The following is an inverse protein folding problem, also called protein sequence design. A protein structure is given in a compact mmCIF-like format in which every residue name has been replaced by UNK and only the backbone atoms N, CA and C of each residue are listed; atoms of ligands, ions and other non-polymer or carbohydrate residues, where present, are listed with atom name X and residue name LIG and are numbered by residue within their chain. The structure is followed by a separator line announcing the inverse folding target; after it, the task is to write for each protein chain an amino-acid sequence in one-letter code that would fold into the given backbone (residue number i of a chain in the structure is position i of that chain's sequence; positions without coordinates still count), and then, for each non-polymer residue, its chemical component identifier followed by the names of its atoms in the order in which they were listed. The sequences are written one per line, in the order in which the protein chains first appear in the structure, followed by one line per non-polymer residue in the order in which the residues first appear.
data_IF_507188560750
#
_entry.id   IF_507188560750
#
_cell.length_a   1.000
_cell.length_b   1.000
_cell.length_c   1.000
_cell.angle_alpha   90.00
_cell.angle_beta   90.00
_cell.angle_gamma   90.00
#
_symmetry.space_group_name_H-M   'P 1'
#
loop_
_entity.id
_entity.type
_entity.pdbx_description
1 polymer ?
2 non-polymer ?
3 water ?
#
# COMPACT_ATOMS: atom_id res chain seq x y z
N UNK A 11 33.15 8.96 3.88
CA UNK A 11 31.74 9.37 3.86
C UNK A 11 31.07 9.18 5.25
N UNK A 12 29.83 9.64 5.41
CA UNK A 12 29.10 9.52 6.71
C UNK A 12 28.30 8.22 6.74
N UNK A 13 28.03 7.61 5.59
CA UNK A 13 27.26 6.37 5.49
C UNK A 13 28.10 5.29 4.84
N UNK A 14 27.90 4.05 5.27
CA UNK A 14 28.66 2.93 4.72
C UNK A 14 27.74 1.81 4.28
N UNK A 15 27.57 1.62 2.95
CA UNK A 15 26.68 0.58 2.42
C UNK A 15 27.13 -0.81 2.77
N UNK A 16 26.21 -1.63 3.27
CA UNK A 16 26.53 -3.00 3.63
C UNK A 16 25.80 -4.03 2.77
N UNK A 17 24.65 -3.67 2.19
CA UNK A 17 23.88 -4.60 1.36
C UNK A 17 22.90 -3.86 0.46
N UNK A 18 22.46 -4.50 -0.63
CA UNK A 18 21.48 -3.91 -1.51
C UNK A 18 20.10 -4.35 -1.03
N UNK A 19 19.19 -3.40 -0.87
CA UNK A 19 17.80 -3.65 -0.45
C UNK A 19 16.91 -3.84 -1.70
N UNK A 20 17.16 -3.03 -2.73
CA UNK A 20 16.41 -3.11 -3.97
C UNK A 20 16.86 -2.16 -5.05
N UNK A 21 16.12 -2.17 -6.17
CA UNK A 21 16.43 -1.25 -7.30
C UNK A 21 15.17 -0.48 -7.70
N UNK A 22 15.30 0.83 -7.89
CA UNK A 22 14.15 1.65 -8.33
C UNK A 22 14.47 2.43 -9.58
N UNK A 23 13.49 3.12 -10.15
CA UNK A 23 13.74 3.98 -11.33
C UNK A 23 14.49 5.23 -10.88
N UNK A 24 15.41 5.72 -11.71
CA UNK A 24 16.77 5.14 -11.80
C UNK A 24 17.49 5.35 -10.46
N UNK A 25 17.56 4.31 -9.63
CA UNK A 25 18.29 4.42 -8.36
C UNK A 25 18.39 3.10 -7.64
N UNK A 26 19.40 2.94 -6.78
CA UNK A 26 19.50 1.70 -5.97
C UNK A 26 19.18 2.04 -4.52
N UNK A 27 18.70 1.05 -3.77
CA UNK A 27 18.40 1.26 -2.36
C UNK A 27 19.41 0.39 -1.62
N UNK A 28 20.06 0.95 -0.59
CA UNK A 28 21.11 0.16 0.11
C UNK A 28 20.93 0.23 1.63
N UNK A 29 21.19 -0.89 2.31
CA UNK A 29 21.19 -0.86 3.80
C UNK A 29 22.55 -0.28 4.20
N UNK A 30 22.55 0.82 4.96
CA UNK A 30 23.84 1.48 5.26
C UNK A 30 24.05 1.64 6.75
N UNK A 31 25.30 1.90 7.16
CA UNK A 31 25.61 2.17 8.58
C UNK A 31 25.67 3.68 8.77
N UNK A 32 24.86 4.24 9.66
CA UNK A 32 24.95 5.69 9.97
C UNK A 32 26.15 5.87 10.92
N UNK A 33 27.34 6.09 10.36
CA UNK A 33 28.57 6.16 11.19
C UNK A 33 28.48 7.27 12.25
N UNK A 34 27.85 8.39 11.92
CA UNK A 34 27.82 9.54 12.89
C UNK A 34 26.69 9.36 13.91
N UNK A 35 25.90 8.28 13.78
CA UNK A 35 24.75 8.10 14.70
C UNK A 35 24.80 6.70 15.34
N UNK A 36 25.99 6.27 15.78
CA UNK A 36 26.11 4.98 16.50
C UNK A 36 26.09 3.78 15.59
N UNK A 37 26.42 3.97 14.30
CA UNK A 37 26.39 2.86 13.34
C UNK A 37 25.00 2.26 13.22
N UNK A 38 23.97 3.07 13.45
CA UNK A 38 22.57 2.59 13.27
C UNK A 38 22.36 2.24 11.80
N UNK A 39 21.57 1.20 11.53
CA UNK A 39 21.27 0.84 10.13
C UNK A 39 20.31 1.87 9.54
N UNK A 40 20.56 2.27 8.28
CA UNK A 40 19.69 3.26 7.60
C UNK A 40 19.44 2.77 6.17
N UNK A 41 18.32 3.18 5.57
CA UNK A 41 18.04 2.81 4.16
C UNK A 41 18.40 4.01 3.28
N UNK A 42 19.42 3.86 2.43
CA UNK A 42 19.88 4.99 1.58
C UNK A 42 19.34 4.82 0.16
N UNK A 43 18.56 5.79 -0.32
CA UNK A 43 18.02 5.75 -1.70
C UNK A 43 18.63 6.90 -2.50
N UNK A 44 19.27 6.59 -3.63
CA UNK A 44 19.92 7.64 -4.46
C UNK A 44 19.00 7.99 -5.63
N UNK A 45 18.63 9.27 -5.75
CA UNK A 45 17.71 9.71 -6.83
C UNK A 45 18.52 10.46 -7.89
N UNK A 46 18.48 10.00 -9.15
CA UNK A 46 19.30 10.62 -10.23
C UNK A 46 18.63 11.88 -10.76
N UNK A 47 19.37 12.69 -11.54
CA UNK A 47 18.82 13.94 -12.11
C UNK A 47 18.65 13.79 -13.63
N UNK A 55 15.66 19.17 -12.48
CA UNK A 55 14.18 19.15 -12.52
C UNK A 55 13.63 19.99 -11.37
N UNK A 56 12.31 20.20 -11.33
CA UNK A 56 11.68 20.96 -10.23
C UNK A 56 10.58 20.11 -9.59
N UNK A 57 9.96 19.22 -10.36
CA UNK A 57 8.89 18.34 -9.82
C UNK A 57 9.47 17.46 -8.72
N UNK A 58 10.65 16.89 -8.97
CA UNK A 58 11.32 16.03 -7.96
C UNK A 58 11.71 16.90 -6.75
N UNK A 59 12.14 18.14 -7.00
CA UNK A 59 12.48 19.07 -5.89
C UNK A 59 11.24 19.23 -5.00
N UNK A 60 10.08 19.43 -5.63
CA UNK A 60 8.81 19.55 -4.88
C UNK A 60 8.52 18.26 -4.12
N UNK A 61 8.73 17.11 -4.78
CA UNK A 61 8.43 15.79 -4.16
C UNK A 61 9.24 15.64 -2.86
N UNK A 62 10.53 15.97 -2.92
CA UNK A 62 11.41 15.87 -1.72
C UNK A 62 10.93 16.87 -0.67
N UNK A 63 10.50 18.06 -1.11
CA UNK A 63 10.00 19.10 -0.17
C UNK A 63 8.76 18.58 0.56
N UNK A 64 7.88 17.88 -0.14
CA UNK A 64 6.66 17.30 0.49
C UNK A 64 7.10 16.26 1.53
N UNK A 65 8.08 15.43 1.17
CA UNK A 65 8.55 14.36 2.08
C UNK A 65 9.17 14.98 3.35
N UNK A 66 9.97 16.03 3.20
CA UNK A 66 10.59 16.72 4.35
C UNK A 66 9.49 17.34 5.22
N UNK A 67 8.45 17.87 4.58
CA UNK A 67 7.31 18.49 5.32
C UNK A 67 6.55 17.42 6.11
N UNK A 68 6.27 16.28 5.48
CA UNK A 68 5.56 15.18 6.16
C UNK A 68 6.40 14.70 7.36
N UNK A 69 7.72 14.73 7.22
CA UNK A 69 8.64 14.32 8.32
C UNK A 69 8.43 15.25 9.53
N UNK A 70 8.16 16.52 9.27
CA UNK A 70 7.97 17.51 10.37
C UNK A 70 6.89 17.00 11.33
N UNK A 71 5.88 16.31 10.82
CA UNK A 71 4.79 15.77 11.68
C UNK A 71 5.26 14.49 12.38
N UNK A 72 6.33 13.87 11.87
CA UNK A 72 6.88 12.62 12.48
C UNK A 72 5.73 11.67 12.84
N UNK A 73 4.93 11.27 11.84
CA UNK A 73 3.78 10.37 12.09
C UNK A 73 4.30 8.97 12.50
N UNK A 74 3.67 8.32 13.49
CA UNK A 74 4.13 7.02 13.97
C UNK A 74 4.03 5.91 12.92
N UNK A 75 3.17 6.08 11.92
CA UNK A 75 2.92 4.99 10.93
C UNK A 75 3.59 5.32 9.58
N UNK A 76 4.57 6.22 9.57
CA UNK A 76 5.33 6.50 8.32
C UNK A 76 6.82 6.42 8.64
N UNK A 77 7.61 5.85 7.72
CA UNK A 77 9.07 5.70 7.94
C UNK A 77 9.69 7.09 8.14
N UNK A 78 10.66 7.20 9.05
CA UNK A 78 11.29 8.51 9.35
C UNK A 78 12.29 8.90 8.26
N UNK A 79 12.29 10.18 7.87
CA UNK A 79 13.32 10.67 6.91
C UNK A 79 14.41 11.35 7.72
N UNK A 80 15.51 10.64 7.99
CA UNK A 80 16.59 11.18 8.85
C UNK A 80 17.37 12.28 8.14
N UNK A 81 17.62 12.13 6.84
CA UNK A 81 18.49 13.12 6.15
C UNK A 81 18.22 13.19 4.65
N UNK A 82 18.55 14.31 4.02
CA UNK A 82 18.43 14.46 2.54
C UNK A 82 19.71 15.14 2.07
N UNK A 83 20.51 14.47 1.24
CA UNK A 83 21.83 15.05 0.86
C UNK A 83 21.92 15.26 -0.65
N UNK A 84 22.67 16.28 -1.08
CA UNK A 84 22.87 16.53 -2.54
C UNK A 84 24.18 15.90 -2.99
N UNK A 93 23.01 11.99 -7.18
CA UNK A 93 22.67 13.43 -7.19
C UNK A 93 21.96 13.77 -5.87
N UNK A 94 20.96 12.97 -5.49
CA UNK A 94 20.25 13.19 -4.20
C UNK A 94 20.25 11.89 -3.40
N UNK A 95 20.62 11.95 -2.12
CA UNK A 95 20.59 10.73 -1.26
C UNK A 95 19.52 10.91 -0.18
N UNK A 96 18.55 10.00 -0.13
CA UNK A 96 17.49 10.05 0.91
C UNK A 96 17.83 9.03 2.01
N UNK A 97 18.07 9.51 3.23
CA UNK A 97 18.42 8.62 4.37
C UNK A 97 17.15 8.38 5.20
N UNK A 98 16.71 7.13 5.30
CA UNK A 98 15.49 6.78 6.05
C UNK A 98 15.84 5.84 7.20
N UNK A 99 14.95 5.70 8.18
CA UNK A 99 15.17 4.71 9.25
C UNK A 99 15.10 3.32 8.62
N UNK A 100 15.91 2.39 9.11
CA UNK A 100 15.85 1.01 8.60
C UNK A 100 14.88 0.18 9.44
N UNK A 101 13.97 -0.53 8.79
CA UNK A 101 13.06 -1.47 9.48
C UNK A 101 13.43 -2.84 8.94
N UNK A 102 13.60 -3.81 9.83
CA UNK A 102 14.12 -5.15 9.43
C UNK A 102 13.16 -5.93 8.51
N UNK A 103 11.86 -5.81 8.71
CA UNK A 103 10.95 -6.67 7.91
C UNK A 103 9.78 -5.93 7.26
N UNK A 104 9.26 -6.51 6.18
CA UNK A 104 8.06 -5.98 5.47
C UNK A 104 6.90 -6.89 5.86
N UNK A 105 5.69 -6.55 5.45
CA UNK A 105 4.50 -7.37 5.80
C UNK A 105 4.63 -8.76 5.16
N UNK A 106 5.24 -8.84 3.99
CA UNK A 106 5.40 -10.14 3.26
C UNK A 106 6.23 -11.10 4.12
N UNK A 107 7.40 -10.66 4.59
CA UNK A 107 8.28 -11.54 5.40
C UNK A 107 7.60 -11.86 6.72
N UNK A 108 6.80 -10.93 7.24
CA UNK A 108 6.03 -11.19 8.48
C UNK A 108 4.98 -12.27 8.22
N UNK A 109 4.29 -12.16 7.08
CA UNK A 109 3.22 -13.14 6.74
C UNK A 109 3.84 -14.49 6.36
N UNK A 110 5.06 -14.48 5.82
CA UNK A 110 5.74 -15.73 5.47
C UNK A 110 6.09 -16.48 6.76
N UNK A 111 6.65 -15.78 7.75
CA UNK A 111 7.14 -16.43 8.96
C UNK A 111 6.11 -16.62 10.08
N UNK A 112 4.92 -16.03 9.96
CA UNK A 112 3.91 -16.17 11.02
C UNK A 112 3.45 -17.66 11.14
N UNK A 113 3.46 -18.25 12.37
CA UNK A 113 3.09 -19.67 12.50
C UNK A 113 1.60 -19.99 12.26
N UNK A 114 1.29 -21.28 12.04
CA UNK A 114 -0.10 -21.70 11.83
C UNK A 114 -0.92 -21.53 13.12
N UNK A 115 -2.24 -21.26 13.01
CA UNK A 115 -3.05 -21.17 11.79
C UNK A 115 -3.08 -19.76 11.16
N UNK A 116 -2.05 -18.97 11.41
CA UNK A 116 -1.97 -17.63 10.83
C UNK A 116 -1.94 -16.49 11.82
N UNK A 117 -2.05 -15.26 11.30
CA UNK A 117 -2.04 -14.03 12.09
C UNK A 117 -3.23 -13.99 13.04
N UNK A 118 -3.00 -13.72 14.32
CA UNK A 118 -4.12 -13.60 15.27
C UNK A 118 -5.06 -12.46 14.87
N UNK A 119 -6.36 -12.69 15.03
CA UNK A 119 -7.45 -11.76 14.72
C UNK A 119 -7.17 -10.32 15.19
N UNK A 120 -6.63 -10.17 16.40
CA UNK A 120 -6.38 -8.86 16.97
C UNK A 120 -5.09 -8.20 16.47
N UNK A 121 -4.15 -9.00 15.94
CA UNK A 121 -2.93 -8.51 15.32
C UNK A 121 -3.30 -7.97 13.93
N UNK A 122 -4.21 -8.69 13.20
CA UNK A 122 -4.75 -8.26 11.90
C UNK A 122 -5.43 -6.91 12.11
N UNK A 123 -6.30 -6.81 13.13
CA UNK A 123 -7.03 -5.60 13.46
C UNK A 123 -6.11 -4.42 13.73
N UNK A 124 -5.13 -4.60 14.62
CA UNK A 124 -4.21 -3.48 15.00
C UNK A 124 -3.41 -3.01 13.78
N UNK A 125 -2.86 -3.95 13.00
CA UNK A 125 -1.99 -3.58 11.86
C UNK A 125 -2.82 -2.82 10.81
N UNK A 126 -4.09 -3.19 10.66
CA UNK A 126 -4.98 -2.51 9.67
C UNK A 126 -5.26 -1.08 10.12
N UNK A 127 -5.44 -0.88 11.43
CA UNK A 127 -5.69 0.48 11.97
C UNK A 127 -4.46 1.35 11.74
N UNK A 128 -3.28 0.81 12.03
CA UNK A 128 -2.01 1.57 11.86
C UNK A 128 -1.83 1.93 10.38
N UNK A 129 -2.11 0.97 9.48
CA UNK A 129 -2.00 1.23 8.03
C UNK A 129 -2.97 2.36 7.64
N UNK A 130 -4.20 2.31 8.15
CA UNK A 130 -5.22 3.32 7.83
C UNK A 130 -4.84 4.67 8.45
N UNK A 131 -4.16 4.65 9.60
CA UNK A 131 -3.69 5.91 10.25
C UNK A 131 -2.62 6.57 9.40
N UNK A 132 -1.63 5.80 8.94
CA UNK A 132 -0.59 6.35 8.06
C UNK A 132 -1.18 6.76 6.73
N UNK A 133 -2.13 5.97 6.23
CA UNK A 133 -2.80 6.32 4.98
C UNK A 133 -3.61 7.60 5.12
N UNK A 134 -4.39 7.72 6.20
CA UNK A 134 -5.18 8.95 6.43
C UNK A 134 -4.23 10.15 6.54
N UNK A 135 -3.09 9.99 7.20
CA UNK A 135 -2.10 11.09 7.34
C UNK A 135 -1.66 11.57 5.95
N UNK A 136 -1.27 10.64 5.09
CA UNK A 136 -0.77 11.00 3.73
C UNK A 136 -1.91 11.65 2.94
N UNK A 137 -3.10 11.07 2.99
CA UNK A 137 -4.26 11.60 2.21
C UNK A 137 -4.64 12.99 2.74
N UNK A 138 -4.53 13.19 4.06
CA UNK A 138 -4.84 14.50 4.68
C UNK A 138 -3.86 15.56 4.17
N UNK A 139 -2.67 15.13 3.75
CA UNK A 139 -1.64 16.08 3.23
C UNK A 139 -1.61 15.96 1.70
N UNK A 140 -2.70 15.48 1.12
CA UNK A 140 -2.81 15.38 -0.37
C UNK A 140 -1.65 14.58 -0.96
N UNK A 141 -1.27 13.47 -0.31
CA UNK A 141 -0.22 12.58 -0.88
C UNK A 141 -0.87 11.23 -1.17
N UNK A 142 -0.66 10.67 -2.36
CA UNK A 142 -1.19 9.33 -2.70
C UNK A 142 -0.01 8.38 -2.89
N UNK A 143 -0.02 7.23 -2.22
CA UNK A 143 1.08 6.23 -2.35
C UNK A 143 1.13 5.73 -3.79
N UNK A 144 0.01 5.19 -4.31
CA UNK A 144 -0.09 4.74 -5.72
C UNK A 144 0.54 3.36 -5.94
N UNK A 145 1.38 2.88 -5.01
CA UNK A 145 1.94 1.51 -5.14
C UNK A 145 1.98 0.84 -3.76
N UNK A 146 0.85 0.82 -3.07
CA UNK A 146 0.80 0.20 -1.72
C UNK A 146 0.79 -1.31 -1.86
N UNK A 147 1.77 -1.98 -1.26
CA UNK A 147 1.88 -3.46 -1.32
C UNK A 147 2.62 -3.95 -0.08
N UNK A 148 2.40 -5.21 0.37
CA UNK A 148 3.03 -5.72 1.59
C UNK A 148 4.56 -5.52 1.59
N UNK A 149 5.15 -5.34 0.42
CA UNK A 149 6.63 -5.18 0.32
C UNK A 149 7.05 -3.78 0.79
N UNK A 150 6.18 -2.79 0.67
CA UNK A 150 6.52 -1.39 1.08
C UNK A 150 5.88 -1.08 2.44
N UNK A 151 5.08 -2.01 2.96
CA UNK A 151 4.50 -1.83 4.33
C UNK A 151 5.49 -2.48 5.30
N UNK A 152 6.18 -1.68 6.10
CA UNK A 152 7.25 -2.24 6.97
C UNK A 152 6.74 -2.51 8.37
N UNK A 153 7.20 -3.61 8.99
CA UNK A 153 6.72 -3.98 10.36
C UNK A 153 7.92 -3.95 11.32
N UNK A 154 7.77 -3.22 12.44
CA UNK A 154 8.91 -3.07 13.40
C UNK A 154 8.97 -4.26 14.36
N UNK A 155 10.05 -4.36 15.14
CA UNK A 155 10.19 -5.43 16.16
C UNK A 155 9.10 -5.27 17.21
N UNK A 156 8.55 -4.06 17.33
CA UNK A 156 7.46 -3.80 18.31
C UNK A 156 6.10 -4.05 17.67
N UNK A 157 6.07 -4.38 16.37
CA UNK A 157 4.80 -4.63 15.66
C UNK A 157 4.19 -3.35 15.12
N UNK A 158 5.02 -2.33 14.90
CA UNK A 158 4.50 -1.02 14.42
C UNK A 158 4.55 -0.96 12.89
N UNK A 159 3.42 -0.61 12.27
CA UNK A 159 3.34 -0.52 10.79
C UNK A 159 3.93 0.81 10.33
N UNK A 160 4.87 0.78 9.39
CA UNK A 160 5.43 2.02 8.85
C UNK A 160 5.41 2.00 7.33
N UNK A 161 4.79 2.99 6.74
CA UNK A 161 4.73 3.14 5.29
C UNK A 161 6.04 3.67 4.79
N UNK A 162 6.50 3.09 3.70
CA UNK A 162 7.74 3.41 3.03
C UNK A 162 7.49 3.40 1.49
N UNK A 163 8.47 3.95 0.72
CA UNK A 163 8.51 3.89 -0.73
C UNK A 163 7.34 4.61 -1.41
N UNK A 164 7.19 5.89 -1.09
CA UNK A 164 6.07 6.70 -1.66
C UNK A 164 6.54 8.15 -1.81
N UNK A 165 5.78 8.97 -2.55
CA UNK A 165 6.11 10.41 -2.67
C UNK A 165 7.09 10.71 -3.79
N UNK A 166 7.54 9.69 -4.51
CA UNK A 166 8.51 9.88 -5.62
C UNK A 166 7.91 9.32 -6.92
N UNK A 167 8.36 9.83 -8.06
CA UNK A 167 7.86 9.35 -9.37
C UNK A 167 8.92 8.46 -10.03
N UNK A 181 7.01 -5.67 -12.09
CA UNK A 181 5.70 -5.04 -11.93
C UNK A 181 4.68 -5.96 -11.25
N UNK A 182 3.86 -5.42 -10.34
CA UNK A 182 2.81 -6.16 -9.64
C UNK A 182 1.50 -5.35 -9.64
N UNK A 183 0.51 -5.91 -10.35
CA UNK A 183 -0.82 -5.23 -10.44
C UNK A 183 -1.81 -5.89 -9.47
N UNK A 184 -1.33 -6.81 -8.63
CA UNK A 184 -2.23 -7.56 -7.70
C UNK A 184 -2.97 -6.62 -6.74
N UNK A 185 -2.45 -5.41 -6.52
CA UNK A 185 -3.06 -4.46 -5.56
C UNK A 185 -3.56 -3.21 -6.30
N UNK A 186 -3.28 -3.14 -7.60
CA UNK A 186 -3.70 -1.97 -8.43
C UNK A 186 -5.23 -1.86 -8.44
N UNK A 187 -5.74 -0.65 -8.30
CA UNK A 187 -7.19 -0.42 -8.29
C UNK A 187 -7.76 -0.51 -9.71
N UNK A 188 -9.04 -0.87 -9.84
CA UNK A 188 -9.69 -0.97 -11.14
C UNK A 188 -9.61 0.29 -12.03
N UNK A 189 -9.72 1.48 -11.45
CA UNK A 189 -9.65 2.76 -12.20
C UNK A 189 -8.22 3.02 -12.67
N UNK A 190 -7.23 2.43 -12.00
CA UNK A 190 -5.84 2.58 -12.46
C UNK A 190 -5.63 1.61 -13.63
N UNK A 191 -6.16 0.37 -13.53
CA UNK A 191 -6.10 -0.65 -14.58
C UNK A 191 -6.81 -0.16 -15.85
N UNK A 192 -8.00 0.45 -15.68
CA UNK A 192 -8.82 1.01 -16.76
C UNK A 192 -8.27 2.31 -17.35
N UNK A 193 -7.29 2.93 -16.65
CA UNK A 193 -6.62 4.19 -16.93
C UNK A 193 -7.61 5.34 -16.93
N UNK A 194 -8.47 5.45 -15.90
CA UNK A 194 -9.41 6.57 -15.85
C UNK A 194 -9.06 7.61 -14.78
N UNK A 195 -8.94 7.22 -13.50
CA UNK A 195 -8.63 8.18 -12.43
C UNK A 195 -7.51 7.71 -11.53
N UNK A 196 -6.83 8.64 -10.85
CA UNK A 196 -5.66 8.25 -10.01
C UNK A 196 -5.71 9.02 -8.69
N UNK A 197 -6.86 9.00 -8.02
CA UNK A 197 -7.02 9.76 -6.76
C UNK A 197 -6.69 8.90 -5.53
N UNK A 198 -7.00 9.40 -4.34
CA UNK A 198 -6.68 8.69 -3.08
C UNK A 198 -7.38 7.32 -2.99
N UNK A 199 -8.62 7.12 -3.48
CA UNK A 199 -9.31 5.83 -3.33
C UNK A 199 -8.48 4.66 -3.85
N UNK A 200 -7.54 4.94 -4.76
CA UNK A 200 -6.64 3.90 -5.33
C UNK A 200 -5.94 3.16 -4.18
N UNK A 201 -5.47 3.89 -3.17
CA UNK A 201 -4.73 3.28 -2.03
C UNK A 201 -5.67 2.45 -1.15
N UNK A 202 -6.93 2.86 -1.04
CA UNK A 202 -7.92 2.13 -0.19
C UNK A 202 -8.24 0.77 -0.82
N UNK A 203 -8.22 0.69 -2.15
CA UNK A 203 -8.43 -0.62 -2.81
C UNK A 203 -7.25 -1.53 -2.45
N UNK A 204 -6.03 -1.00 -2.52
CA UNK A 204 -4.82 -1.78 -2.16
C UNK A 204 -4.93 -2.24 -0.70
N UNK A 205 -5.47 -1.39 0.17
CA UNK A 205 -5.66 -1.76 1.61
C UNK A 205 -6.64 -2.93 1.72
N UNK A 206 -7.74 -2.89 0.97
CA UNK A 206 -8.69 -4.00 0.96
C UNK A 206 -8.04 -5.29 0.49
N UNK A 207 -7.16 -5.20 -0.50
CA UNK A 207 -6.40 -6.34 -1.02
C UNK A 207 -5.48 -6.89 0.03
N UNK A 208 -4.84 -5.99 0.81
CA UNK A 208 -3.87 -6.30 1.87
C UNK A 208 -4.57 -6.90 3.09
N UNK A 209 -5.71 -6.35 3.49
CA UNK A 209 -6.58 -6.80 4.56
C UNK A 209 -6.98 -8.26 4.30
N UNK A 210 -7.43 -8.57 3.05
CA UNK A 210 -7.79 -9.93 2.66
C UNK A 210 -6.61 -10.86 2.77
N UNK A 211 -5.42 -10.44 2.30
CA UNK A 211 -4.17 -11.18 2.32
C UNK A 211 -3.63 -11.43 3.74
N UNK A 212 -4.03 -10.60 4.72
CA UNK A 212 -3.61 -10.82 6.10
C UNK A 212 -4.25 -12.10 6.65
N UNK A 213 -5.49 -12.43 6.19
CA UNK A 213 -6.17 -13.65 6.59
C UNK A 213 -5.67 -14.82 5.74
N UNK A 214 -5.68 -14.63 4.40
CA UNK A 214 -5.30 -15.65 3.42
C UNK A 214 -3.85 -16.08 3.46
N UNK A 215 -2.96 -15.14 3.70
CA UNK A 215 -1.52 -15.35 3.60
C UNK A 215 -1.07 -15.68 2.15
N UNK A 216 -1.84 -15.20 1.18
CA UNK A 216 -1.62 -15.26 -0.26
C UNK A 216 -2.47 -14.16 -0.89
N UNK A 217 -1.97 -13.50 -1.94
CA UNK A 217 -2.76 -12.42 -2.57
C UNK A 217 -4.19 -12.78 -2.98
N UNK A 218 -5.10 -11.80 -2.91
CA UNK A 218 -6.49 -12.01 -3.27
C UNK A 218 -6.68 -12.09 -4.80
N UNK A 219 -6.11 -11.14 -5.54
CA UNK A 219 -6.26 -11.07 -6.98
C UNK A 219 -4.90 -11.18 -7.67
N UNK A 220 -4.47 -12.38 -8.07
CA UNK A 220 -3.14 -12.59 -8.67
C UNK A 220 -3.13 -12.59 -10.24
N UNK A 221 -3.55 -11.49 -10.84
CA UNK A 221 -3.55 -11.34 -12.30
C UNK A 221 -2.14 -11.27 -12.88
N UNK A 222 -2.02 -11.41 -14.18
CA UNK A 222 -0.71 -11.43 -14.87
C UNK A 222 -0.56 -10.30 -15.93
N UNK A 223 -1.56 -9.43 -16.04
CA UNK A 223 -1.65 -8.32 -16.99
C UNK A 223 -2.78 -7.41 -16.49
N UNK A 224 -2.93 -6.20 -17.05
CA UNK A 224 -3.99 -5.29 -16.62
C UNK A 224 -5.39 -5.86 -16.89
N UNK A 225 -5.57 -6.52 -18.05
CA UNK A 225 -6.84 -7.10 -18.43
C UNK A 225 -7.12 -8.37 -17.63
N UNK A 226 -6.10 -9.19 -17.39
CA UNK A 226 -6.26 -10.38 -16.56
C UNK A 226 -6.60 -9.96 -15.12
N UNK A 227 -5.87 -8.95 -14.58
CA UNK A 227 -6.05 -8.44 -13.24
C UNK A 227 -7.48 -7.99 -13.00
N UNK A 228 -8.01 -7.16 -13.90
CA UNK A 228 -9.37 -6.68 -13.79
C UNK A 228 -10.39 -7.82 -13.87
N UNK A 229 -10.13 -8.83 -14.71
CA UNK A 229 -10.99 -9.98 -14.85
C UNK A 229 -11.07 -10.78 -13.55
N UNK A 230 -9.90 -11.10 -12.99
CA UNK A 230 -9.76 -11.78 -11.68
C UNK A 230 -10.48 -10.99 -10.55
N UNK A 231 -10.49 -9.63 -10.62
CA UNK A 231 -11.20 -8.77 -9.68
C UNK A 231 -12.72 -8.96 -9.82
N UNK A 232 -13.23 -8.78 -11.05
CA UNK A 232 -14.66 -8.85 -11.34
C UNK A 232 -15.26 -10.26 -11.15
N UNK A 233 -14.43 -11.31 -11.13
CA UNK A 233 -14.91 -12.66 -10.82
C UNK A 233 -15.45 -12.69 -9.37
N UNK A 234 -14.79 -11.96 -8.45
CA UNK A 234 -15.18 -11.87 -7.04
C UNK A 234 -16.24 -10.80 -6.74
N UNK A 235 -15.99 -9.53 -7.13
CA UNK A 235 -16.91 -8.45 -6.82
C UNK A 235 -18.10 -8.34 -7.77
N UNK A 236 -18.09 -9.08 -8.87
CA UNK A 236 -19.17 -9.02 -9.84
C UNK A 236 -19.00 -7.83 -10.77
N UNK A 237 -19.68 -7.87 -11.91
CA UNK A 237 -19.65 -6.76 -12.85
C UNK A 237 -20.41 -5.60 -12.24
N UNK A 238 -19.85 -4.38 -12.24
CA UNK A 238 -20.59 -3.25 -11.65
C UNK A 238 -21.71 -2.78 -12.56
N UNK A 239 -22.61 -1.97 -12.03
CA UNK A 239 -23.67 -1.38 -12.85
C UNK A 239 -23.08 -0.50 -13.95
N UNK A 240 -23.81 -0.31 -15.05
CA UNK A 240 -23.30 0.50 -16.16
C UNK A 240 -22.95 1.93 -15.74
N UNK A 241 -23.68 2.47 -14.73
CA UNK A 241 -23.45 3.82 -14.19
C UNK A 241 -22.13 3.92 -13.40
N UNK A 242 -21.62 2.77 -12.90
CA UNK A 242 -20.37 2.68 -12.16
C UNK A 242 -19.16 2.41 -13.07
N UNK A 243 -19.33 2.29 -14.40
CA UNK A 243 -18.19 2.04 -15.28
C UNK A 243 -17.65 3.36 -15.79
N UNK A 244 -16.32 3.59 -15.71
CA UNK A 244 -15.78 4.88 -16.14
C UNK A 244 -16.02 5.20 -17.61
N UNK A 245 -16.55 6.40 -17.87
CA UNK A 245 -16.82 6.79 -19.25
C UNK A 245 -15.55 7.21 -19.96
N UNK A 246 -15.55 7.05 -21.29
CA UNK A 246 -14.44 7.42 -22.16
C UNK A 246 -13.13 6.69 -21.84
N UNK A 247 -13.22 5.39 -21.52
CA UNK A 247 -12.05 4.53 -21.34
C UNK A 247 -12.00 3.49 -22.48
N UNK A 248 -10.83 2.89 -22.72
CA UNK A 248 -10.66 1.91 -23.79
C UNK A 248 -11.46 0.62 -23.57
N UNK A 249 -11.39 0.00 -22.37
CA UNK A 249 -12.10 -1.24 -22.08
C UNK A 249 -13.54 -1.01 -21.67
N UNK A 250 -14.52 -1.51 -22.43
CA UNK A 250 -15.92 -1.35 -22.02
C UNK A 250 -16.33 -2.40 -20.97
N UNK A 251 -17.47 -2.15 -20.31
CA UNK A 251 -18.07 -3.06 -19.34
C UNK A 251 -18.43 -4.41 -19.99
N UNK A 252 -18.78 -4.38 -21.27
CA UNK A 252 -19.24 -5.60 -21.99
C UNK A 252 -18.04 -6.46 -22.40
N UNK A 253 -16.82 -6.01 -22.12
CA UNK A 253 -15.63 -6.82 -22.44
C UNK A 253 -15.45 -7.89 -21.37
N UNK A 254 -16.30 -7.89 -20.36
CA UNK A 254 -16.22 -8.88 -19.25
C UNK A 254 -17.61 -9.49 -19.04
N UNK A 255 -17.66 -10.78 -18.71
CA UNK A 255 -18.96 -11.47 -18.45
C UNK A 255 -18.84 -12.20 -17.11
N UNK A 256 -18.19 -11.57 -16.13
CA UNK A 256 -18.01 -12.20 -14.79
C UNK A 256 -19.38 -12.45 -14.15
N UNK A 257 -20.44 -11.96 -14.78
CA UNK A 257 -21.82 -12.24 -14.29
C UNK A 257 -21.98 -11.84 -12.82
N UNK A 258 -22.36 -12.80 -11.97
CA UNK A 258 -22.68 -12.47 -10.54
C UNK A 258 -21.43 -12.27 -9.68
N UNK A 259 -21.62 -11.67 -8.50
CA UNK A 259 -20.52 -11.49 -7.53
C UNK A 259 -20.59 -12.63 -6.51
N UNK A 260 -19.45 -13.17 -6.11
CA UNK A 260 -19.43 -14.32 -5.17
C UNK A 260 -19.26 -13.82 -3.74
N UNK A 261 -19.65 -14.60 -2.70
CA UNK A 261 -19.46 -14.19 -1.31
C UNK A 261 -17.96 -14.14 -0.98
N UNK A 262 -17.53 -13.11 -0.24
CA UNK A 262 -16.07 -12.93 0.05
C UNK A 262 -15.59 -13.99 1.05
N UNK A 263 -16.47 -14.43 1.97
CA UNK A 263 -16.09 -15.42 3.01
C UNK A 263 -15.46 -16.64 2.34
N UNK A 264 -15.81 -16.91 1.08
CA UNK A 264 -15.24 -18.06 0.34
C UNK A 264 -13.75 -17.82 0.08
N UNK A 265 -13.39 -16.58 -0.30
CA UNK A 265 -11.98 -16.27 -0.65
C UNK A 265 -11.22 -15.85 0.62
N UNK A 266 -11.91 -15.26 1.58
CA UNK A 266 -11.29 -14.88 2.89
C UNK A 266 -12.06 -15.66 3.95
N UNK A 267 -11.55 -16.81 4.37
CA UNK A 267 -12.34 -17.74 5.22
C UNK A 267 -12.61 -17.29 6.66
N UNK A 268 -11.62 -16.79 7.38
CA UNK A 268 -11.88 -16.54 8.82
C UNK A 268 -12.33 -15.12 9.15
N UNK A 269 -12.81 -14.34 8.17
CA UNK A 269 -13.13 -12.91 8.45
C UNK A 269 -14.45 -12.79 9.22
N UNK A 270 -14.52 -11.82 10.14
CA UNK A 270 -15.74 -11.61 10.95
C UNK A 270 -16.79 -10.83 10.15
N UNK A 271 -18.01 -10.72 10.68
CA UNK A 271 -19.07 -9.97 10.02
C UNK A 271 -18.70 -8.50 9.78
N UNK A 272 -18.07 -7.87 10.78
CA UNK A 272 -17.68 -6.48 10.69
C UNK A 272 -16.49 -6.26 9.76
N UNK A 273 -15.55 -7.20 9.79
CA UNK A 273 -14.39 -7.18 8.92
C UNK A 273 -14.81 -7.31 7.47
N UNK A 274 -15.80 -8.17 7.20
CA UNK A 274 -16.38 -8.39 5.86
C UNK A 274 -16.94 -7.07 5.32
N UNK A 275 -17.64 -6.31 6.17
CA UNK A 275 -18.22 -5.04 5.75
C UNK A 275 -17.14 -3.99 5.42
N UNK A 276 -16.08 -3.89 6.26
CA UNK A 276 -15.00 -2.95 5.98
C UNK A 276 -14.26 -3.38 4.71
N UNK A 277 -14.01 -4.67 4.56
CA UNK A 277 -13.34 -5.19 3.37
C UNK A 277 -14.13 -4.87 2.08
N UNK A 278 -15.46 -4.97 2.14
CA UNK A 278 -16.29 -4.71 0.97
C UNK A 278 -16.31 -3.25 0.58
N UNK A 279 -16.31 -2.36 1.59
CA UNK A 279 -16.29 -0.93 1.38
C UNK A 279 -14.97 -0.46 0.73
N UNK A 280 -13.85 -1.21 0.96
CA UNK A 280 -12.55 -0.94 0.34
C UNK A 280 -12.52 -1.46 -1.08
N UNK A 281 -13.07 -2.66 -1.30
CA UNK A 281 -13.09 -3.29 -2.59
C UNK A 281 -14.33 -2.92 -3.44
N UNK A 282 -14.73 -1.65 -3.40
CA UNK A 282 -15.81 -1.09 -4.18
C UNK A 282 -15.23 -0.60 -5.52
N UNK A 283 -15.83 -1.03 -6.64
CA UNK A 283 -15.36 -0.70 -7.99
C UNK A 283 -15.35 0.78 -8.24
N UNK A 284 -16.43 1.46 -7.88
CA UNK A 284 -16.55 2.89 -8.12
C UNK A 284 -15.76 3.64 -7.07
N UNK A 285 -14.69 4.34 -7.47
CA UNK A 285 -13.84 5.03 -6.50
C UNK A 285 -14.54 6.11 -5.70
N UNK A 286 -15.59 6.76 -6.29
CA UNK A 286 -16.35 7.78 -5.56
C UNK A 286 -17.19 7.17 -4.43
N UNK A 287 -17.59 5.90 -4.56
CA UNK A 287 -18.40 5.22 -3.53
C UNK A 287 -17.54 4.39 -2.53
N UNK A 288 -16.22 4.32 -2.74
CA UNK A 288 -15.29 3.58 -1.91
C UNK A 288 -15.05 4.31 -0.59
N UNK A 289 -15.01 3.57 0.54
CA UNK A 289 -14.71 4.18 1.85
C UNK A 289 -13.35 4.91 1.82
N UNK A 290 -13.23 5.99 2.60
CA UNK A 290 -11.96 6.72 2.69
C UNK A 290 -11.18 6.19 3.88
N UNK A 291 -9.88 6.54 3.98
CA UNK A 291 -9.05 6.11 5.11
C UNK A 291 -9.60 6.68 6.41
N UNK A 292 -10.10 7.93 6.36
CA UNK A 292 -10.64 8.62 7.50
C UNK A 292 -11.91 7.98 8.03
N UNK A 293 -12.86 7.61 7.15
CA UNK A 293 -14.07 6.91 7.61
C UNK A 293 -13.83 5.43 7.87
N UNK A 294 -12.73 4.84 7.32
CA UNK A 294 -12.39 3.45 7.64
C UNK A 294 -11.90 3.43 9.11
N UNK A 295 -11.14 4.46 9.55
CA UNK A 295 -10.67 4.58 10.91
C UNK A 295 -11.79 4.54 11.99
N UNK A 296 -13.01 4.93 11.61
CA UNK A 296 -14.16 4.95 12.50
C UNK A 296 -15.11 3.75 12.33
N UNK A 297 -14.80 2.81 11.44
CA UNK A 297 -15.66 1.65 11.15
C UNK A 297 -15.84 0.80 12.41
N UNK A 298 -17.05 0.23 12.65
CA UNK A 298 -17.27 -0.58 13.86
C UNK A 298 -16.29 -1.73 14.08
N UNK A 299 -15.65 -2.22 13.01
CA UNK A 299 -14.61 -3.25 13.09
C UNK A 299 -13.48 -2.85 14.07
N UNK A 300 -13.25 -1.53 14.27
CA UNK A 300 -12.22 -1.06 15.17
C UNK A 300 -12.73 -0.66 16.56
N UNK A 301 -14.03 -0.75 16.79
CA UNK A 301 -14.61 -0.36 18.10
C UNK A 301 -14.29 -1.44 19.12
X LIG B 1 12.49 0.13 1.00
X LIG B 1 13.31 2.35 1.46
X LIG B 1 13.37 1.15 5.66
X LIG B 1 12.96 1.07 1.92
X LIG B 1 12.74 1.75 -0.80
X LIG B 1 12.39 0.49 -0.33
X LIG B 1 13.17 2.66 0.13
X LIG B 1 13.03 1.60 4.40
X LIG B 1 13.11 0.69 3.35
X LIG B 1 12.23 0.61 -2.54
X LIG B 1 13.74 -0.93 4.83
X LIG B 1 12.64 -3.80 3.88
X LIG B 1 12.68 -5.02 3.00
X LIG B 1 14.90 -5.57 3.57
X LIG B 1 14.07 -3.30 4.12
X LIG B 1 14.97 -4.44 4.58
X LIG B 1 10.22 -1.71 -0.66
X LIG B 1 12.55 -2.62 -1.03
X LIG B 1 12.99 -0.85 -4.42
X LIG B 1 12.14 1.44 -4.98
X LIG B 1 11.50 -1.62 -1.47
X LIG B 1 12.02 0.25 -4.02
X LIG B 1 13.73 -0.12 5.90
X LIG B 1 12.64 1.80 -2.19
X LIG B 1 13.44 -0.59 3.56
X LIG B 1 12.04 -0.23 -1.47
X LIG B 1 14.12 -2.21 5.07
X LIG B 1 13.54 -6.04 3.52
X LIG B 1 16.32 -4.02 4.74
X LIG B 1 10.69 -0.26 -4.20
X LIG B 1 13.42 3.92 -0.27
X LIG B 1 12.40 3.20 4.21
#
# INVERSE_FOLDING_TARGET
MEKDGLCRADQQYECVAEIGEGAYGKVFKARDLKNGGRFVALKRVRVQTGEEGMPLSTIREVAVLRHLETFEHPNVVRLFDVCTVSRTDRETKLTLVFEHVDQDLTTYLDKVPEPGVPTETIKDMMFQLLRGLDFLHSHRVVHRDLKPQNILVTSSGQIKLADFGLARIYSFQMALTSVVVTLWYRAPEVLLQSSYATPVDLWSVGCIFAEMFRRKPLFRGSSDVDQLGKILDVIGLPGEEDWPRDVALPRQAFHSKSAQPIEKFVTDIDELGKDLLLKCLTFNPAKRISAYSALSHPYFQHHHHHH
A1AZ4 C12 C10 C28 C11 C7 C13 C8 C29 C14 C5 C16 C20 C21 C23 C18 C24 C1 C3 C32 C33 C2 C31 N27 N6 N15 N4 N17 O22 O26 O34 F9 CL30
#
